data_IF_448723484445
#
_entry.id   IF_448723484445
#
_cell.length_a   1.000
_cell.length_b   1.000
_cell.length_c   1.000
_cell.angle_alpha   90.00
_cell.angle_beta   90.00
_cell.angle_gamma   90.00
#
_symmetry.space_group_name_H-M   'P 1'
#
loop_
_entity.id
_entity.type
_entity.pdbx_description
1 polymer ?
#
# COMPACT_ATOMS: atom_id res chain seq x y z
N UNK A 1 13.44 15.69 -5.34
CA UNK A 1 12.90 15.95 -7.14
C UNK A 1 13.22 14.96 -7.64
N UNK A 2 12.24 14.38 -8.16
CA UNK A 2 12.17 12.80 -9.31
C UNK A 2 13.09 12.90 -10.46
N UNK A 3 13.57 13.82 -10.83
CA UNK A 3 14.56 14.13 -12.04
C UNK A 3 16.27 14.09 -11.14
N UNK A 4 15.79 14.34 -10.12
CA UNK A 4 17.38 14.05 -9.30
C UNK A 4 17.25 12.84 -8.83
N UNK A 5 16.32 12.43 -8.01
CA UNK A 5 16.85 10.94 -7.70
C UNK A 5 17.19 10.14 -8.80
N UNK A 6 16.31 9.73 -10.22
CA UNK A 6 16.48 9.19 -11.51
C UNK A 6 18.02 9.53 -11.82
N UNK A 7 18.85 10.91 -12.00
CA UNK A 7 19.38 11.46 -12.37
C UNK A 7 20.99 10.42 -11.87
N UNK A 8 20.50 10.47 -10.14
CA UNK A 8 21.45 9.58 -8.80
C UNK A 8 21.78 8.55 -9.35
N UNK A 9 20.78 7.79 -9.43
CA UNK A 9 20.51 6.39 -10.34
C UNK A 9 22.09 6.23 -11.15
N UNK A 10 21.80 6.74 -12.55
CA UNK A 10 22.81 6.60 -13.25
C UNK A 10 24.05 7.42 -13.00
N UNK A 11 24.38 8.60 -12.39
CA UNK A 11 25.42 8.76 -11.90
C UNK A 11 26.17 7.88 -10.72
N UNK A 12 25.44 6.83 -9.97
CA UNK A 12 26.08 6.04 -8.84
C UNK A 12 26.17 4.85 -9.55
N UNK A 13 25.84 4.33 -10.15
CA UNK A 13 24.73 2.73 -10.74
C UNK A 13 24.29 2.20 -9.58
N UNK A 14 23.37 2.68 -8.94
CA UNK A 14 22.69 2.43 -7.45
C UNK A 14 21.12 2.78 -7.31
N UNK A 15 20.87 1.37 -7.68
CA UNK A 15 19.42 1.36 -7.41
C UNK A 15 18.29 2.26 -6.16
N UNK A 16 17.88 3.19 -6.79
CA UNK A 16 17.18 3.87 -6.17
C UNK A 16 15.85 4.62 -6.79
N UNK A 17 14.43 4.15 -6.44
CA UNK A 17 13.38 4.98 -6.88
C UNK A 17 12.94 5.91 -6.21
N UNK A 18 12.16 6.95 -6.45
CA UNK A 18 11.09 7.63 -5.81
C UNK A 18 9.85 7.93 -6.92
N UNK A 19 8.83 7.68 -6.51
CA UNK A 19 7.11 7.89 -6.80
C UNK A 19 6.53 8.90 -6.13
N UNK A 20 5.33 9.04 -6.92
CA UNK A 20 4.22 9.97 -5.79
C UNK A 20 2.88 10.52 -6.61
N UNK A 21 2.07 10.71 -6.07
CA UNK A 21 1.16 11.74 -6.48
C UNK A 21 0.81 12.96 -6.14
N UNK A 22 0.98 13.43 -7.01
CA UNK A 22 1.89 15.41 -6.52
C UNK A 22 0.41 16.21 -6.94
N UNK A 23 -0.34 15.82 -6.78
CA UNK A 23 -2.03 16.51 -6.68
C UNK A 23 -2.63 16.94 -7.96
N UNK A 24 -2.73 18.07 -8.29
CA UNK A 24 -3.62 18.13 -9.53
C UNK A 24 -5.19 18.14 -8.88
N UNK A 25 -5.54 17.94 -8.53
CA UNK A 25 -7.63 17.48 -8.06
C UNK A 25 -7.99 18.77 -8.42
N UNK A 26 -7.91 19.81 -7.89
CA UNK A 26 -8.14 20.92 -8.07
C UNK A 26 -8.54 21.45 -9.26
N UNK A 27 -7.77 20.79 -10.38
CA UNK A 27 -7.91 20.53 -12.19
C UNK A 27 -8.65 19.28 -12.13
N UNK A 28 -9.42 18.60 -11.59
CA UNK A 28 -9.75 17.28 -11.92
C UNK A 28 -8.86 16.52 -12.50
N UNK A 29 -7.41 16.34 -12.49
CA UNK A 29 -6.62 15.47 -12.37
C UNK A 29 -5.92 15.06 -11.66
N UNK A 30 -5.22 13.83 -11.90
CA UNK A 30 -4.05 13.48 -11.07
C UNK A 30 -2.75 13.53 -11.74
N UNK A 31 -1.93 14.09 -10.78
CA UNK A 31 -0.33 14.16 -11.36
C UNK A 31 0.32 13.16 -10.85
N UNK A 32 0.80 12.18 -11.58
CA UNK A 32 1.63 10.93 -11.19
C UNK A 32 2.95 11.13 -11.69
N UNK A 33 4.32 11.51 -10.60
CA UNK A 33 5.74 11.90 -11.17
C UNK A 33 6.35 10.60 -10.56
N UNK A 34 6.94 10.08 -11.55
CA UNK A 34 8.27 8.45 -11.17
C UNK A 34 9.47 9.14 -11.08
N UNK A 35 10.79 8.75 -10.44
CA UNK A 35 11.76 9.00 -10.73
C UNK A 35 12.29 7.93 -12.20
N UNK A 36 13.50 7.94 -12.86
CA UNK A 36 13.72 6.66 -13.78
C UNK A 36 13.20 5.87 -13.47
N UNK A 37 12.68 5.11 -13.96
CA UNK A 37 12.63 3.73 -14.24
C UNK A 37 13.23 2.66 -14.62
N UNK A 38 14.21 2.53 -13.57
CA UNK A 38 15.35 1.70 -13.90
C UNK A 38 15.02 0.27 -13.93
N UNK A 39 14.14 -0.31 -13.95
CA UNK A 39 13.97 -1.61 -13.99
C UNK A 39 13.37 -2.21 -15.17
N UNK A 40 13.10 -1.33 -16.01
CA UNK A 40 12.61 -1.15 -17.22
C UNK A 40 13.80 -1.38 -18.18
N UNK A 41 14.99 -0.73 -17.86
CA UNK A 41 16.35 -0.90 -18.57
C UNK A 41 17.16 -2.02 -17.94
N UNK A 42 18.41 -2.21 -19.04
CA UNK A 42 19.37 -3.51 -18.61
C UNK A 42 20.24 -2.93 -17.40
N UNK A 43 20.44 -2.12 -16.79
CA UNK A 43 20.90 -1.52 -15.86
C UNK A 43 21.40 -2.60 -14.31
N UNK A 44 19.99 -3.27 -13.94
CA UNK A 44 20.55 -3.94 -12.91
C UNK A 44 19.78 -5.08 -13.05
N UNK A 45 20.32 -5.89 -13.90
CA UNK A 45 19.81 -7.23 -14.25
C UNK A 45 19.24 -7.98 -12.84
N UNK A 46 19.56 -7.95 -11.34
CA UNK A 46 18.95 -8.53 -10.70
C UNK A 46 17.60 -7.98 -10.30
N UNK A 47 17.63 -7.11 -10.65
CA UNK A 47 15.80 -6.19 -10.20
C UNK A 47 15.27 -6.69 -11.19
N UNK A 48 14.12 -7.17 -10.86
CA UNK A 48 12.95 -7.39 -12.02
C UNK A 48 12.28 -6.27 -12.14
N UNK A 49 11.90 -5.88 -13.52
CA UNK A 49 10.84 -4.90 -14.34
C UNK A 49 9.45 -4.23 -13.19
N UNK A 50 8.83 -5.69 -12.60
CA UNK A 50 7.62 -5.90 -11.54
C UNK A 50 8.24 -4.78 -10.83
N UNK A 51 9.30 -4.50 -10.27
CA UNK A 51 9.35 -3.72 -9.03
C UNK A 51 8.71 -2.16 -9.18
N UNK A 52 8.90 -1.63 -10.27
CA UNK A 52 8.69 -0.50 -10.92
C UNK A 52 7.65 -0.18 -11.55
N UNK A 53 7.08 -1.85 -12.55
CA UNK A 53 5.85 -1.36 -12.54
C UNK A 53 4.47 -2.13 -11.27
N UNK A 54 4.96 -2.38 -10.06
CA UNK A 54 4.28 -2.48 -8.88
C UNK A 54 4.08 -0.90 -8.47
N UNK A 55 5.16 0.03 -8.50
CA UNK A 55 5.11 1.49 -8.09
C UNK A 55 3.95 2.29 -8.77
N UNK A 56 4.19 2.00 -10.63
CA UNK A 56 3.09 2.58 -10.67
C UNK A 56 1.68 2.60 -11.08
N UNK A 57 1.23 0.90 -9.96
CA UNK A 57 0.09 0.53 -9.50
C UNK A 57 -0.32 1.19 -8.31
N UNK A 58 0.78 1.35 -7.63
CA UNK A 58 0.23 2.00 -6.13
C UNK A 58 -0.24 2.81 -6.50
N UNK A 59 1.14 4.17 -6.97
CA UNK A 59 0.59 5.47 -7.25
C UNK A 59 -0.86 5.61 -8.33
N UNK A 60 -1.32 4.54 -9.32
CA UNK A 60 -2.58 4.63 -9.53
C UNK A 60 -3.54 4.26 -8.55
N UNK A 61 -3.44 3.38 -7.07
CA UNK A 61 -4.35 3.18 -6.90
C UNK A 61 -4.56 4.35 -5.64
N UNK A 62 -3.62 5.65 -5.58
CA UNK A 62 -3.85 6.39 -4.88
C UNK A 62 -4.96 7.58 -5.82
N UNK A 63 -4.64 7.48 -7.01
CA UNK A 63 -5.88 8.08 -7.76
C UNK A 63 -7.47 7.71 -7.87
N UNK A 64 -7.41 6.42 -6.97
CA UNK A 64 -8.91 5.38 -6.85
C UNK A 64 -9.23 5.90 -5.28
N UNK A 65 -8.48 5.99 -4.86
CA UNK A 65 -8.44 6.75 -2.89
C UNK A 65 -9.26 7.81 -3.06
N UNK A 66 -8.15 8.92 -4.10
CA UNK A 66 -8.48 10.21 -3.72
C UNK A 66 -9.97 10.55 -4.42
N UNK A 67 -9.75 9.92 -6.05
CA UNK A 67 -11.34 10.44 -6.57
C UNK A 67 -12.86 10.18 -5.74
N UNK A 68 -12.67 9.54 -4.54
CA UNK A 68 -14.05 9.53 -4.11
C UNK A 68 -14.05 10.46 -3.22
N UNK A 69 -12.88 11.11 -3.28
CA UNK A 69 -13.13 12.19 -1.83
C UNK A 69 -12.41 13.73 -2.61
N UNK A 70 -12.81 13.52 -3.64
CA UNK A 70 -12.26 15.10 -4.70
C UNK A 70 -13.02 16.46 -4.45
N UNK A 71 -14.67 16.36 -4.04
CA UNK A 71 -15.22 17.33 -3.88
C UNK A 71 -14.88 17.86 -2.50
N UNK A 72 -14.17 17.20 -1.82
CA UNK A 72 -13.73 17.54 -0.40
C UNK A 72 -12.71 18.66 0.19
N UNK A 73 -12.84 19.58 1.18
CA UNK A 73 -11.54 20.13 1.37
C UNK A 73 -10.44 19.36 2.17
N UNK A 74 -9.23 20.43 1.54
CA UNK A 74 -8.67 19.02 1.53
C UNK A 74 -7.60 18.91 3.10
N UNK A 75 -8.32 19.42 4.20
CA UNK A 75 -8.40 18.76 5.98
C UNK A 75 -9.33 17.68 6.14
N UNK A 76 -10.64 17.96 5.55
CA UNK A 76 -11.42 16.58 5.53
C UNK A 76 -10.70 15.51 4.63
N UNK A 77 -10.60 15.67 3.01
CA UNK A 77 -9.81 14.76 2.08
C UNK A 77 -8.85 13.81 3.10
N UNK A 78 -7.99 14.85 3.55
CA UNK A 78 -6.54 13.77 4.26
C UNK A 78 -7.16 12.94 5.14
N UNK A 79 -8.29 13.48 6.21
CA UNK A 79 -8.59 12.96 7.48
C UNK A 79 -9.72 11.36 7.01
N UNK A 80 -9.87 11.72 5.98
CA UNK A 80 -11.36 10.23 4.84
C UNK A 80 -10.22 9.71 4.38
N UNK A 81 -9.42 9.65 4.34
CA UNK A 81 -7.92 8.28 3.85
C UNK A 81 -7.07 8.16 4.52
N UNK A 82 -6.72 8.88 5.44
CA UNK A 82 -6.09 8.78 6.56
C UNK A 82 -6.45 9.19 7.97
N UNK A 83 -7.22 7.75 8.61
CA UNK A 83 -7.48 8.51 10.19
C UNK A 83 -6.80 8.66 10.99
N UNK A 84 -6.63 10.19 11.94
CA UNK A 84 -5.75 10.28 13.02
C UNK A 84 -4.47 10.67 12.41
N UNK A 85 -4.18 11.07 10.73
CA UNK A 85 -3.19 11.31 10.25
C UNK A 85 -2.06 9.96 10.21
N UNK A 86 -2.50 8.21 10.05
CA UNK A 86 -1.87 7.52 10.00
C UNK A 86 -2.36 7.11 8.45
N UNK A 87 -0.84 6.25 8.26
CA UNK A 87 -0.75 6.34 6.67
C UNK A 87 -1.04 4.53 6.85
N UNK A 88 -1.89 3.67 7.59
CA UNK A 88 -1.69 2.22 7.47
C UNK A 88 -2.70 2.18 6.15
N UNK A 89 -3.94 3.10 6.42
CA UNK A 89 -5.31 2.46 5.26
C UNK A 89 -4.96 3.06 3.79
N UNK A 90 -4.02 4.33 3.84
CA UNK A 90 -3.62 4.90 2.60
C UNK A 90 -2.68 4.14 1.64
N UNK A 91 -1.85 4.27 2.50
CA UNK A 91 -0.31 3.52 2.14
C UNK A 91 -0.54 1.97 2.01
N UNK A 92 -1.34 1.25 3.00
CA UNK A 92 -1.09 -0.18 2.90
C UNK A 92 -2.33 -0.45 1.88
N UNK A 93 -3.01 0.09 1.51
CA UNK A 93 -4.38 -0.19 0.56
C UNK A 93 -3.93 -0.25 -0.51
N UNK A 94 -2.93 1.02 -1.03
CA UNK A 94 -2.33 1.25 -2.11
C UNK A 94 -1.04 -0.08 -2.45
N UNK A 95 -0.59 -0.15 -1.33
CA UNK A 95 0.82 -1.13 -1.65
C UNK A 95 0.29 -2.55 -1.61
N UNK A 96 -0.95 -3.23 -0.67
CA UNK A 96 -1.37 -4.65 -1.30
C UNK A 96 -2.33 -4.50 -2.25
N UNK A 97 -3.03 -3.81 -2.53
CA UNK A 97 -3.74 -3.81 -3.78
C UNK A 97 -2.75 -3.45 -5.30
N UNK A 98 -1.79 -3.00 -5.45
CA UNK A 98 -0.95 -2.82 -6.48
C UNK A 98 -0.05 -4.31 -6.37
N UNK A 99 0.26 -4.95 -5.14
CA UNK A 99 1.10 -6.20 -5.56
C UNK A 99 -0.19 -7.34 -5.83
N UNK A 100 -1.56 -7.12 -5.46
CA UNK A 100 -2.54 -8.19 -5.82
C UNK A 100 -2.35 -8.13 -6.89
N UNK A 101 -2.33 -6.74 -7.94
CA UNK A 101 -3.30 -6.72 -9.37
C UNK A 101 -2.28 -7.18 -10.09
N UNK A 102 -1.09 -6.68 -9.73
CA UNK A 102 0.24 -7.26 -10.30
C UNK A 102 0.07 -8.74 -10.51
N UNK A 103 0.22 -9.47 -9.51
CA UNK A 103 0.08 -10.91 -9.81
C UNK A 103 -1.22 -11.25 -10.09
N UNK A 104 -2.19 -11.01 -9.85
CA UNK A 104 -3.43 -10.60 -10.68
C UNK A 104 -3.19 -11.03 -12.42
N UNK A 105 -2.87 -9.78 -13.32
CA UNK A 105 -2.12 -9.32 -14.08
C UNK A 105 -1.28 -10.16 -14.54
N UNK A 106 -0.10 -11.13 -14.10
CA UNK A 106 0.77 -12.02 -14.27
C UNK A 106 0.12 -13.66 -14.54
N UNK A 107 -0.69 -13.73 -13.28
CA UNK A 107 -1.19 -15.04 -13.39
C UNK A 107 -2.67 -15.74 -14.86
N UNK A 108 -2.76 -14.08 -14.96
CA UNK A 108 -3.86 -14.76 -16.01
C UNK A 108 -3.25 -14.03 -17.29
N UNK A 109 -2.24 -13.72 -17.52
CA UNK A 109 -1.39 -13.57 -19.21
C UNK A 109 -1.36 -12.81 -19.72
N UNK A 110 -2.27 -11.35 -18.70
CA UNK A 110 -1.96 -10.17 -19.26
C UNK A 110 -1.52 -9.27 -19.39
N UNK A 111 0.11 -9.65 -18.34
CA UNK A 111 0.90 -8.82 -17.96
C UNK A 111 2.19 -10.25 -18.31
N UNK A 112 3.32 -9.73 -18.84
CA UNK A 112 4.12 -11.44 -19.11
C UNK A 112 5.80 -10.27 -18.79
N UNK A 113 6.65 -10.82 -18.51
CA UNK A 113 7.33 -10.56 -18.06
C UNK A 113 8.67 -11.64 -18.35
N UNK A 114 9.70 -11.48 -18.61
CA UNK A 114 11.32 -12.36 -18.66
C UNK A 114 11.56 -12.80 -17.03
N UNK A 115 11.61 -12.42 -16.07
CA UNK A 115 11.99 -12.75 -15.15
C UNK A 115 11.42 -12.85 -14.27
N UNK A 116 10.86 -14.40 -13.42
CA UNK A 116 10.13 -14.23 -12.28
C UNK A 116 10.11 -13.50 -10.70
N UNK A 117 9.16 -12.85 -10.65
CA UNK A 117 8.92 -11.84 -9.37
C UNK A 117 8.63 -12.65 -8.29
N UNK A 118 8.45 -13.89 -8.03
CA UNK A 118 8.14 -14.18 -7.02
C UNK A 118 6.66 -14.43 -7.04
N UNK A 119 5.72 -14.90 -5.60
CA UNK A 119 4.68 -14.82 -5.80
C UNK A 119 3.91 -13.71 -4.71
N UNK A 120 2.93 -13.45 -4.45
CA UNK A 120 2.13 -12.65 -3.74
C UNK A 120 2.67 -12.75 -2.09
N UNK A 121 2.60 -14.09 -1.36
CA UNK A 121 2.65 -15.01 -0.59
C UNK A 121 4.09 -14.67 -0.09
N UNK A 122 5.44 -14.63 -0.81
CA UNK A 122 6.72 -14.57 -0.96
C UNK A 122 6.62 -12.68 -0.26
N UNK A 123 5.79 -12.15 -1.25
CA UNK A 123 6.00 -10.09 -0.97
C UNK A 123 5.41 -9.85 0.40
N UNK A 124 4.21 -10.45 0.88
CA UNK A 124 3.67 -10.36 1.98
C UNK A 124 4.77 -10.76 3.29
N UNK A 125 5.15 -12.13 2.74
CA UNK A 125 5.88 -12.71 4.19
C UNK A 125 7.23 -11.85 4.33
N UNK A 126 7.99 -11.19 3.50
CA UNK A 126 9.00 -10.26 3.67
C UNK A 126 8.66 -8.90 3.92
N UNK A 127 7.32 -8.47 3.45
CA UNK A 127 6.56 -7.41 4.47
C UNK A 127 6.25 -7.43 6.38
N UNK A 128 5.83 -8.75 6.26
CA UNK A 128 6.12 -9.22 7.77
C UNK A 128 7.21 -9.36 8.81
N UNK A 129 8.13 -10.05 8.19
CA UNK A 129 9.95 -10.12 8.37
C UNK A 129 10.36 -8.75 8.46
N UNK A 130 10.17 -7.77 7.78
CA UNK A 130 10.51 -6.34 7.92
C UNK A 130 9.98 -5.53 8.90
N UNK A 131 8.61 -5.82 9.06
CA UNK A 131 7.78 -5.33 9.98
C UNK A 131 7.94 -5.24 11.10
N UNK A 132 8.25 -6.97 11.12
CA UNK A 132 8.65 -7.50 13.00
C UNK A 132 10.22 -6.85 13.72
N UNK A 133 11.13 -6.70 12.00
CA UNK A 133 12.57 -6.67 12.52
C UNK A 133 12.26 -5.22 13.09
N UNK A 134 11.56 -4.12 12.66
CA UNK A 134 11.68 -2.88 12.47
C UNK A 134 11.39 -2.69 14.18
N UNK A 135 9.97 -3.56 14.21
CA UNK A 135 9.17 -3.25 15.77
C UNK A 135 10.67 -3.71 16.69
N UNK A 136 10.83 -4.66 16.54
CA UNK A 136 11.66 -4.94 17.70
C UNK A 136 13.04 -4.14 17.90
N UNK A 137 13.25 -3.63 16.69
CA UNK A 137 14.62 -2.69 17.02
C UNK A 137 14.09 -1.21 17.13
N UNK A 138 14.16 -0.40 16.11
CA UNK A 138 14.11 1.09 16.11
C UNK A 138 12.71 1.77 16.18
N UNK A 139 11.37 0.56 16.08
CA UNK A 139 10.03 1.19 16.18
C UNK A 139 9.08 0.84 17.34
N UNK A 140 10.40 0.21 18.58
CA UNK A 140 9.48 -0.85 19.39
C UNK A 140 8.13 0.06 19.92
N UNK A 141 7.43 -0.56 20.67
CA UNK A 141 6.01 -0.31 21.44
C UNK A 141 5.26 0.49 20.18
N UNK A 142 5.21 0.92 18.80
CA UNK A 142 4.51 1.50 18.07
C UNK A 142 3.64 0.55 17.36
N UNK A 143 2.51 0.87 17.59
CA UNK A 143 1.09 0.31 17.02
C UNK A 143 1.04 0.62 15.53
N UNK A 144 -0.16 -0.08 14.55
CA UNK A 144 -0.30 0.06 12.91
C UNK A 144 -0.99 1.59 13.25
N UNK A 145 -1.59 2.07 14.19
CA UNK A 145 -2.23 3.66 14.12
C UNK A 145 -0.95 4.39 14.68
N UNK A 146 0.37 4.17 14.74
CA UNK A 146 1.42 4.98 15.29
C UNK A 146 2.07 5.58 14.30
N UNK A 147 1.84 5.20 12.79
CA UNK A 147 2.83 5.82 11.55
C UNK A 147 1.85 6.36 10.81
N UNK A 148 3.05 7.51 11.10
CA UNK A 148 2.56 9.15 9.87
C UNK A 148 3.61 9.17 9.25
N UNK A 149 3.32 9.78 8.38
CA UNK A 149 4.73 10.42 7.19
C UNK A 149 5.52 11.00 8.04
N UNK A 150 6.94 10.80 7.05
CA UNK A 150 7.84 11.69 8.33
C UNK A 150 8.75 11.08 9.19
N UNK A 151 7.77 10.05 10.01
CA UNK A 151 8.08 9.48 10.78
C UNK A 151 9.63 8.64 10.37
N UNK A 152 10.44 8.79 11.41
CA UNK A 152 11.73 7.62 11.46
C UNK A 152 10.91 5.96 10.97
N UNK A 153 10.21 5.40 11.63
CA UNK A 153 9.51 4.38 10.93
C UNK A 153 8.29 4.15 10.33
N UNK A 154 8.19 5.22 9.11
CA UNK A 154 6.74 5.59 8.51
C UNK A 154 6.70 3.70 7.01
N UNK A 155 8.01 3.60 6.89
CA UNK A 155 8.44 2.20 6.26
C UNK A 155 7.33 1.07 7.00
N UNK A 156 7.31 1.02 8.35
CA UNK A 156 6.78 -0.05 9.11
C UNK A 156 5.08 0.35 8.81
N UNK A 157 4.69 1.37 8.90
CA UNK A 157 3.45 1.83 8.01
C UNK A 157 2.43 1.36 6.55
N UNK A 158 3.62 0.89 6.05
CA UNK A 158 3.16 0.75 4.61
C UNK A 158 3.44 -0.84 4.81
N UNK A 159 4.40 -1.54 5.57
CA UNK A 159 4.38 -3.34 5.75
C UNK A 159 3.16 -3.60 6.26
N UNK A 160 3.13 -3.37 7.62
CA UNK A 160 1.91 -3.17 8.35
C UNK A 160 0.51 -2.83 7.97
N UNK A 161 0.68 -1.71 7.56
CA UNK A 161 -0.49 -1.52 6.66
C UNK A 161 -0.90 -2.42 5.52
N UNK A 162 -0.11 -2.91 4.53
CA UNK A 162 -0.40 -4.03 3.66
C UNK A 162 -0.63 -5.30 4.05
N UNK A 163 -0.63 -5.23 5.58
CA UNK A 163 -0.94 -6.97 6.05
C UNK A 163 -2.60 -6.30 7.08
N UNK A 164 -2.62 -5.20 7.83
CA UNK A 164 -3.91 -5.08 7.54
C UNK A 164 -4.94 -4.88 6.40
N UNK A 165 -5.02 -4.33 5.77
CA UNK A 165 -5.73 -4.51 4.40
C UNK A 165 -6.10 -6.00 3.73
N UNK A 166 -4.76 -6.93 3.88
CA UNK A 166 -5.23 -8.22 3.36
C UNK A 166 -6.04 -8.97 4.05
N UNK A 167 -5.55 -8.63 6.18
CA UNK A 167 -6.68 -9.14 6.90
C UNK A 167 -8.35 -8.95 6.91
N UNK A 168 -8.32 -7.37 6.34
CA UNK A 168 -9.79 -7.09 6.20
C UNK A 168 -10.25 -7.68 5.43
N UNK A 169 -9.86 -7.84 4.12
CA UNK A 169 -10.32 -8.48 2.97
C UNK A 169 -10.30 -9.69 2.98
N UNK A 170 -9.31 -10.39 3.81
CA UNK A 170 -9.68 -11.81 4.35
C UNK A 170 -11.37 -12.08 4.97
N UNK A 171 -11.21 -11.45 6.15
CA UNK A 171 -11.75 -11.77 6.88
C UNK A 171 -13.77 -11.53 6.36
N UNK A 172 -13.46 -10.25 5.15
CA UNK A 172 -15.37 -10.00 4.68
C UNK A 172 -15.33 -10.96 3.69
N UNK A 173 -14.06 -12.17 3.30
CA UNK A 173 -14.29 -12.40 1.82
C UNK A 173 -14.73 -12.05 0.81
N UNK A 174 -13.91 -10.37 0.56
CA UNK A 174 -14.68 -9.94 -0.71
C UNK A 174 -13.30 -9.12 -0.98
N UNK A 175 -13.02 -9.80 -2.08
CA UNK A 175 -11.66 -8.87 -2.52
C UNK A 175 -12.03 -7.55 -3.48
N UNK A 176 -12.89 -6.86 -3.83
CA UNK A 176 -13.15 -5.75 -4.09
C UNK A 176 -14.23 -4.88 -2.96
N UNK A 177 -14.44 -5.26 -1.80
CA UNK A 177 -14.36 -4.66 -0.89
C UNK A 177 -14.18 -2.76 -0.79
N UNK A 178 -13.18 -2.52 -0.92
CA UNK A 178 -12.49 -1.56 -1.17
C UNK A 178 -12.72 -0.81 -1.83
N UNK A 179 -13.05 -1.07 -3.23
CA UNK A 179 -13.20 -0.46 -4.33
C UNK A 179 -14.99 -0.30 -4.47
N UNK A 180 -15.99 -1.16 -3.83
CA UNK A 180 -17.23 -1.62 -3.90
C UNK A 180 -17.74 -0.38 -2.84
N UNK A 181 -17.30 -0.72 -1.45
CA UNK A 181 -18.01 -0.27 -0.18
C UNK A 181 -16.80 1.15 0.40
N UNK A 182 -15.58 0.66 0.96
CA UNK A 182 -14.77 1.34 1.61
C UNK A 182 -14.53 2.96 1.00
N UNK A 183 -14.16 3.45 -0.11
CA UNK A 183 -13.69 4.22 -0.67
C UNK A 183 -14.84 4.97 -1.37
N UNK A 184 -15.86 4.31 -1.93
CA UNK A 184 -17.19 4.93 -2.41
C UNK A 184 -17.87 5.72 -1.45
N UNK A 185 -17.76 5.41 -0.34
CA UNK A 185 -18.34 5.61 1.10
C UNK A 185 -17.75 7.33 1.49
N UNK A 186 -16.56 7.20 1.54
CA UNK A 186 -16.14 8.77 2.02
C UNK A 186 -16.22 9.61 1.70
N UNK A 187 -16.80 10.07 0.66
CA UNK A 187 -17.32 11.40 0.22
C UNK A 187 -18.54 11.78 1.44
N UNK A 188 -19.10 11.03 1.61
CA UNK A 188 -20.77 11.56 2.42
C UNK A 188 -19.94 10.61 4.02
N UNK A 189 -19.43 10.03 4.01
CA UNK A 189 -19.07 9.01 5.83
C UNK A 189 -17.66 9.96 6.15
N UNK A 190 -17.32 9.87 7.52
CA UNK A 190 -16.42 9.88 7.79
C UNK A 190 -15.45 8.33 8.07
N UNK A 191 -14.27 8.35 8.11
CA UNK A 191 -13.21 7.25 7.93
C UNK A 191 -14.07 6.22 8.75
N UNK A 192 -14.35 6.24 10.06
CA UNK A 192 -14.95 5.64 11.13
C UNK A 192 -16.14 5.00 10.47
N UNK A 193 -17.25 5.84 9.82
CA UNK A 193 -18.65 5.07 9.40
C UNK A 193 -18.06 4.21 8.19
N UNK A 194 -17.60 4.85 7.24
CA UNK A 194 -17.57 4.07 6.15
C UNK A 194 -16.66 2.77 6.37
N UNK A 195 -15.77 2.42 7.36
CA UNK A 195 -14.89 1.10 8.03
C UNK A 195 -15.82 0.32 8.79
N UNK A 196 -16.72 0.80 9.63
CA UNK A 196 -17.85 0.10 9.74
C UNK A 196 -19.18 -0.47 8.85
N UNK A 197 -19.27 0.17 8.34
CA UNK A 197 -20.49 0.20 6.81
C UNK A 197 -19.77 -1.06 5.72
N UNK A 198 -18.36 -1.20 5.87
CA UNK A 198 -17.57 -2.02 5.38
C UNK A 198 -17.12 -3.33 5.53
N UNK A 199 -17.09 -3.06 7.12
CA UNK A 199 -16.03 -4.22 7.70
C UNK A 199 -16.98 -4.66 8.24
N UNK A 200 -17.87 -4.20 8.94
CA UNK A 200 -19.34 -4.53 10.06
C UNK A 200 -18.57 -4.13 11.57
N UNK A 201 -17.49 -3.67 11.60
CA UNK A 201 -17.32 -3.27 13.62
C UNK A 201 -16.14 -2.43 13.46
N UNK A 202 -16.02 -1.85 14.42
CA UNK A 202 -14.99 -0.36 14.64
C UNK A 202 -13.47 -0.66 14.23
N UNK A 203 -12.72 0.48 14.07
CA UNK A 203 -11.60 0.64 14.00
C UNK A 203 -10.93 0.38 15.54
N UNK A 204 -11.27 0.39 16.04
CA UNK A 204 -10.79 0.47 17.50
C UNK A 204 -10.97 -1.00 17.99
N UNK A 205 -12.09 -2.22 17.46
CA UNK A 205 -11.94 -3.65 17.85
C UNK A 205 -11.20 -4.10 16.60
N UNK A 206 -10.67 -3.56 15.05
CA UNK A 206 -10.01 -4.06 14.47
C UNK A 206 -8.51 -4.12 15.00
N UNK A 207 -8.00 -2.54 15.35
CA UNK A 207 -7.06 -2.51 15.63
C UNK A 207 -6.85 -3.69 17.33
N UNK A 208 -7.47 -4.06 17.77
CA UNK A 208 -7.19 -5.13 19.09
C UNK A 208 -7.10 -6.31 18.28
N UNK A 209 -7.67 -6.67 17.40
CA UNK A 209 -8.01 -8.03 17.05
C UNK A 209 -6.62 -8.17 15.60
N UNK A 210 -6.17 -7.01 14.98
CA UNK A 210 -4.74 -7.14 14.51
C UNK A 210 -3.77 -7.54 14.97
N UNK A 211 -3.74 -6.76 16.36
CA UNK A 211 -2.19 -7.06 17.06
C UNK A 211 -2.39 -8.60 17.70
N UNK A 212 -3.40 -9.52 17.84
CA UNK A 212 -3.97 -10.60 18.40
C UNK A 212 -3.29 -11.29 16.83
N UNK A 213 -3.84 -10.89 15.49
CA UNK A 213 -3.57 -11.53 14.35
C UNK A 213 -1.36 -11.51 13.89
N UNK A 214 -1.18 -10.52 15.06
CA UNK A 214 0.79 -10.11 14.61
C UNK A 214 1.05 -11.33 15.34
N UNK A 215 0.86 -11.90 16.37
CA UNK A 215 0.95 -12.69 17.63
C UNK A 215 1.15 -14.15 17.02
N UNK A 216 0.26 -14.44 15.97
CA UNK A 216 0.09 -15.92 15.10
C UNK A 216 1.31 -16.06 14.67
N UNK A 217 2.01 -17.43 14.29
CA UNK A 217 3.20 -18.11 13.45
C UNK A 217 2.72 -17.45 12.22
N UNK A 218 3.89 -16.81 11.21
CA UNK A 218 4.08 -16.55 10.07
C UNK A 218 3.18 -17.79 9.42
N UNK A 219 3.33 -18.38 9.14
CA UNK A 219 2.61 -19.98 8.79
C UNK A 219 0.83 -19.53 8.55
N UNK A 220 0.23 -19.03 9.89
CA UNK A 220 -0.94 -19.03 10.33
C UNK A 220 -1.22 -17.63 9.70
N UNK A 221 -0.80 -16.61 9.28
CA UNK A 221 -0.50 -15.75 9.01
C UNK A 221 -0.46 -15.33 7.46
N UNK A 222 0.04 -16.41 6.68
CA UNK A 222 0.11 -16.27 5.48
C UNK A 222 -1.10 -17.37 4.75
N UNK A 223 -1.79 -17.97 5.84
CA UNK A 223 -3.38 -18.98 5.09
C UNK A 223 -3.80 -17.67 4.44
N UNK A 224 -4.85 -16.27 4.76
CA UNK A 224 -5.46 -15.23 4.26
C UNK A 224 -4.90 -14.58 3.45
N UNK A 225 -3.66 -15.26 2.99
CA UNK A 225 -3.06 -14.64 1.40
C UNK A 225 -3.38 -15.46 0.62
N UNK A 226 -4.28 -14.76 -0.59
CA UNK A 226 -4.76 -15.51 -1.65
C UNK A 226 -3.95 -15.83 -2.76
N UNK A 227 -4.07 -16.65 -3.50
CA UNK A 227 -3.75 -16.55 -5.01
C UNK A 227 -4.51 -15.92 -5.82
N UNK A 228 -3.98 -14.71 -6.40
CA UNK A 228 -4.85 -13.79 -7.38
C UNK A 228 -5.19 -14.27 -9.11
#
# INVERSE_FOLDING_TARGET
>A
AYQKTGAEVIATNQPRGNAGHNGGSEWGIHKLAHSYPFTFDNLFDDIPAQDDFKTVLHEYFHVVQLSHVYNLSHNDRVSRIMPNESIWMQEGGAEYMANFTLFKLINNGTLIFEKSYGSLSEKMQNKMDNAKRSLDNNCSGRKLEDFKYGNDCSNVGYDLGTWAVAYLIDKINNPNILLETFYPNLAEMDFESAFNLSFGYSTSEFYSEFEIFLELPLEEQLKIIPTP
#
